data_IF_304059567130
#
_entry.id   IF_304059567130
#
_cell.length_a   1.000
_cell.length_b   1.000
_cell.length_c   1.000
_cell.angle_alpha   90.00
_cell.angle_beta   90.00
_cell.angle_gamma   90.00
#
_symmetry.space_group_name_H-M   'P 1'
#
loop_
_entity.id
_entity.type
_entity.pdbx_description
1 polymer ?
#
# COMPACT_ATOMS: atom_id res chain seq x y z
N UNK A 1 -9.92 -2.06 -10.50
CA UNK A 1 -9.81 -0.77 -9.93
C UNK A 1 -8.51 -0.15 -11.05
N UNK A 2 -8.92 0.57 -11.98
CA UNK A 2 -7.66 1.08 -12.79
C UNK A 2 -7.06 2.35 -13.04
N UNK A 3 -5.54 2.39 -12.69
CA UNK A 3 -4.89 3.39 -12.25
C UNK A 3 -3.46 2.99 -12.92
N UNK A 4 -2.61 4.25 -12.98
CA UNK A 4 -1.25 4.43 -13.29
C UNK A 4 -0.57 3.60 -12.06
N UNK A 5 -0.72 4.02 -10.83
CA UNK A 5 0.05 3.40 -10.11
C UNK A 5 1.38 4.08 -9.88
N UNK A 6 1.98 5.51 -10.07
CA UNK A 6 3.19 5.49 -9.58
C UNK A 6 3.49 6.91 -8.83
N UNK A 7 3.68 6.14 -7.66
CA UNK A 7 3.04 5.17 -7.14
C UNK A 7 1.73 4.75 -6.73
N UNK A 8 1.51 2.69 -6.44
CA UNK A 8 0.51 3.44 -5.49
C UNK A 8 0.65 3.45 -4.04
N UNK A 9 -0.27 3.77 -3.37
CA UNK A 9 -0.50 4.76 -2.13
C UNK A 9 -1.67 4.16 -1.35
N UNK A 10 -1.88 4.53 0.46
CA UNK A 10 -2.88 4.37 0.31
C UNK A 10 -4.27 4.88 0.30
N UNK A 11 -4.17 6.15 0.08
CA UNK A 11 -5.36 6.35 -0.75
C UNK A 11 -6.24 5.90 -1.83
N UNK A 12 -5.31 4.60 -2.40
CA UNK A 12 -6.20 3.84 -3.45
C UNK A 12 -6.29 2.23 -2.47
N UNK A 13 -5.85 2.03 -1.64
CA UNK A 13 -6.20 0.73 -0.94
C UNK A 13 -7.59 1.15 -0.36
N UNK A 14 -7.64 2.48 0.75
CA UNK A 14 -8.86 2.77 1.10
C UNK A 14 -9.51 2.50 -0.19
N UNK A 15 -9.58 3.38 -1.16
CA UNK A 15 -10.69 3.78 -1.78
C UNK A 15 -11.04 2.11 -2.26
N UNK A 16 -10.43 1.46 -2.76
CA UNK A 16 -10.72 -0.24 -3.00
C UNK A 16 -11.19 -0.69 -1.89
N UNK A 17 -10.77 -0.58 -0.74
CA UNK A 17 -11.60 -1.50 0.27
C UNK A 17 -13.26 -0.92 0.62
N UNK A 18 -13.03 0.34 0.94
CA UNK A 18 -14.82 0.93 1.04
C UNK A 18 -15.31 0.73 -0.16
N UNK A 19 -15.21 0.78 -1.69
CA UNK A 19 -15.39 0.06 -2.74
C UNK A 19 -16.38 -1.07 -2.49
N UNK A 20 -15.18 -1.78 -2.45
CA UNK A 20 -15.64 -3.69 -1.99
C UNK A 20 -16.42 -3.52 -1.03
N UNK A 21 -16.40 -2.91 -0.09
CA UNK A 21 -17.21 -2.97 1.00
C UNK A 21 -19.09 -2.58 0.93
N UNK A 22 -19.12 -1.41 0.19
CA UNK A 22 -20.17 -1.07 0.01
C UNK A 22 -21.18 -1.53 -0.54
N UNK A 23 -20.46 -2.59 -2.17
CA UNK A 23 -20.81 -2.90 -2.38
C UNK A 23 -21.29 -4.66 -3.11
N UNK A 24 -20.34 -4.92 -1.84
CA UNK A 24 -19.90 -6.34 -1.53
C UNK A 24 -19.51 -7.31 -2.33
N UNK A 25 -18.19 -6.88 -3.08
CA UNK A 25 -17.80 -6.88 -3.84
C UNK A 25 -16.66 -8.44 -3.96
N UNK A 26 -16.47 -9.74 -4.29
CA UNK A 26 -16.33 -10.78 -3.94
C UNK A 26 -14.12 -10.51 -3.87
N UNK A 27 -13.72 -9.68 -4.86
CA UNK A 27 -12.62 -9.45 -4.87
C UNK A 27 -12.73 -7.71 -5.87
N UNK A 28 -11.26 -7.25 -5.46
CA UNK A 28 -10.70 -5.56 -6.08
C UNK A 28 -9.53 -6.36 -6.97
N UNK A 29 -9.62 -6.38 -8.64
CA UNK A 29 -8.69 -6.26 -9.28
C UNK A 29 -7.54 -4.62 -9.72
N UNK A 30 -6.93 -5.16 -9.36
CA UNK A 30 -5.86 -3.70 -9.38
C UNK A 30 -5.71 -3.74 -10.89
N UNK A 31 -5.94 -2.73 -11.98
CA UNK A 31 -5.02 -2.70 -12.89
C UNK A 31 -3.87 -1.74 -13.27
N UNK A 32 -2.83 -1.58 -13.28
CA UNK A 32 -1.79 -1.13 -13.43
C UNK A 32 -1.62 -0.65 -15.05
N UNK A 33 -1.74 0.27 -15.56
CA UNK A 33 -1.61 0.60 -16.79
C UNK A 33 -0.34 0.67 -17.47
N UNK A 34 -0.85 0.07 -19.11
CA UNK A 34 0.32 -0.06 -19.65
C UNK A 34 1.46 0.99 -19.97
N UNK A 35 0.96 1.67 -21.10
CA UNK A 35 1.23 2.67 -21.48
C UNK A 35 0.19 3.93 -21.53
N UNK A 36 -0.19 4.38 -20.67
CA UNK A 36 -1.04 5.50 -20.83
C UNK A 36 -1.38 6.76 -21.63
N UNK A 37 -1.96 6.23 -22.34
CA UNK A 37 -2.07 7.66 -23.38
C UNK A 37 -2.39 8.90 -22.84
N UNK A 38 -3.07 9.43 -22.06
CA UNK A 38 -3.27 10.12 -21.06
C UNK A 38 -1.32 11.05 -20.88
N UNK A 39 -0.82 10.34 -20.68
CA UNK A 39 0.42 10.54 -20.05
C UNK A 39 1.41 10.76 -20.96
N UNK A 40 1.61 10.30 -22.37
CA UNK A 40 2.59 10.69 -23.32
C UNK A 40 3.44 11.30 -23.16
N UNK A 41 3.41 12.35 -22.65
CA UNK A 41 3.89 13.80 -22.48
C UNK A 41 5.21 14.18 -20.72
N UNK A 42 4.69 12.65 -20.21
CA UNK A 42 4.81 12.95 -18.66
C UNK A 42 5.81 11.36 -18.87
N UNK A 43 6.91 11.61 -17.76
CA UNK A 43 7.92 10.75 -17.37
C UNK A 43 7.14 9.78 -16.40
N UNK A 44 6.44 8.52 -16.87
CA UNK A 44 5.67 7.70 -15.95
C UNK A 44 6.86 6.55 -15.43
N UNK A 45 7.11 5.98 -14.92
CA UNK A 45 7.66 4.65 -14.24
C UNK A 45 7.61 3.30 -15.22
N UNK A 46 8.47 2.82 -15.26
CA UNK A 46 8.46 1.46 -15.97
C UNK A 46 7.18 0.76 -15.30
N UNK A 47 6.42 0.25 -16.45
CA UNK A 47 5.05 -0.32 -16.26
C UNK A 47 5.22 -1.83 -15.31
N UNK A 48 6.80 -2.39 -15.53
CA UNK A 48 6.70 -3.48 -14.50
C UNK A 48 7.43 -2.56 -13.48
N UNK A 49 7.82 -1.51 -12.97
CA UNK A 49 7.81 -1.32 -11.72
C UNK A 49 6.46 -1.11 -10.83
N UNK A 50 5.91 0.05 -11.87
CA UNK A 50 4.00 0.18 -10.91
C UNK A 50 3.76 -1.14 -10.76
N UNK A 51 3.50 -2.23 -11.49
CA UNK A 51 2.95 -3.76 -11.50
C UNK A 51 3.37 -4.01 -10.11
N UNK A 52 5.04 -4.17 -9.66
CA UNK A 52 5.55 -5.21 -8.72
C UNK A 52 5.27 -4.16 -7.32
N UNK A 53 5.35 -2.27 -7.46
CA UNK A 53 4.81 -1.94 -6.52
C UNK A 53 3.18 -1.98 -6.11
N UNK A 54 2.32 -2.41 -6.65
CA UNK A 54 0.97 -2.84 -7.13
C UNK A 54 0.72 -4.14 -5.94
N UNK A 55 1.29 -4.95 -7.10
CA UNK A 55 1.47 -6.47 -6.22
C UNK A 55 2.34 -6.56 -4.51
N UNK A 56 3.16 -5.83 -4.05
CA UNK A 56 3.48 -5.64 -2.94
C UNK A 56 2.54 -4.55 -1.91
N UNK A 57 1.72 -3.88 -2.92
CA UNK A 57 1.02 -2.82 -1.77
C UNK A 57 -0.42 -3.91 -1.27
N UNK A 58 -0.35 -4.48 -2.18
CA UNK A 58 -1.93 -5.63 -2.19
C UNK A 58 -2.01 -7.24 -1.51
N UNK A 59 -0.76 -7.23 -1.56
CA UNK A 59 -0.09 -8.64 -0.65
C UNK A 59 -0.81 -9.05 0.06
N UNK A 60 -1.09 -7.89 1.41
CA UNK A 60 -1.80 -8.73 2.90
C UNK A 60 -3.08 -8.40 2.86
N UNK A 61 -3.72 -8.13 1.21
CA UNK A 61 -4.91 -8.26 1.37
C UNK A 61 -5.91 -9.40 0.41
N UNK A 62 -6.57 -10.38 1.00
CA UNK A 62 -6.65 -11.42 0.40
C UNK A 62 -7.82 -11.14 -0.61
N UNK A 63 -8.87 -9.78 -0.42
CA UNK A 63 -9.58 -9.87 -1.33
C UNK A 63 -9.17 -8.82 -2.32
N UNK A 64 -7.78 -8.59 -2.28
CA UNK A 64 -6.79 -7.74 -3.22
C UNK A 64 -6.49 -9.06 -4.29
N UNK A 65 -6.07 -8.26 -5.42
CA UNK A 65 -5.62 -8.89 -6.69
C UNK A 65 -5.16 -7.99 -7.87
N UNK A 66 -4.06 -8.74 -8.39
CA UNK A 66 -3.17 -7.04 -9.38
C UNK A 66 -3.46 -8.10 -11.06
N UNK A 67 -4.40 -7.31 -11.73
CA UNK A 67 -4.27 -8.00 -12.96
C UNK A 67 -2.71 -7.37 -13.85
N UNK A 68 -1.99 -8.45 -14.87
CA UNK A 68 -1.38 -7.77 -15.78
C UNK A 68 -1.80 -7.33 -16.93
N UNK A 69 -3.30 -7.34 -17.60
CA UNK A 69 -3.85 -7.36 -18.89
C UNK A 69 -2.94 -6.28 -19.72
N UNK A 70 -2.95 -5.08 -18.91
CA UNK A 70 -2.52 -3.77 -19.53
C UNK A 70 -0.88 -3.33 -19.79
N UNK A 71 -0.36 -3.60 -18.51
CA UNK A 71 1.38 -4.24 -18.55
C UNK A 71 1.54 -5.12 -19.93
N UNK A 72 1.29 -6.25 -19.80
CA UNK A 72 1.56 -7.11 -21.14
C UNK A 72 0.84 -6.54 -22.65
N UNK A 73 -0.24 -5.52 -22.70
CA UNK A 73 0.02 -5.79 -23.81
C UNK A 73 0.66 -4.49 -24.59
N UNK A 74 1.39 -4.28 -23.82
CA UNK A 74 2.61 -3.95 -25.55
C UNK A 74 2.18 -2.41 -26.26
N UNK A 75 1.06 -2.33 -26.42
CA UNK A 75 0.73 -0.47 -26.95
C UNK A 75 -0.11 -0.21 -26.15
N UNK A 76 -0.64 1.48 -26.46
CA UNK A 76 -1.19 2.16 -25.94
C UNK A 76 -2.50 1.81 -25.11
N UNK A 77 -3.08 1.48 -23.73
CA UNK A 77 -3.91 1.45 -23.14
C UNK A 77 -5.16 2.09 -23.30
N UNK A 78 -6.22 1.65 -23.54
CA UNK A 78 -7.81 2.41 -23.55
C UNK A 78 -8.41 0.81 -22.29
N UNK A 79 -9.69 1.90 -21.73
CA UNK A 79 -10.26 1.48 -20.40
C UNK A 79 -11.44 0.33 -21.61
N UNK A 80 -11.33 0.66 -22.85
CA UNK A 80 -12.32 -0.53 -23.27
C UNK A 80 -12.02 -1.51 -23.69
N UNK A 81 -10.44 -1.46 -23.89
CA UNK A 81 -9.63 -2.87 -24.38
C UNK A 81 -9.65 -3.93 -22.86
N UNK A 82 -9.10 -2.51 -21.36
CA UNK A 82 -9.00 -3.29 -20.29
C UNK A 82 -10.24 -3.95 -19.87
N UNK A 83 -11.60 -3.90 -19.83
CA UNK A 83 -12.65 -4.32 -19.72
C UNK A 83 -13.08 -5.33 -20.55
N UNK A 84 -12.53 -5.18 -21.78
CA UNK A 84 -13.19 -6.23 -22.88
C UNK A 84 -11.99 -7.41 -22.25
N UNK A 85 -11.09 -7.36 -22.10
CA UNK A 85 -10.35 -8.70 -21.69
C UNK A 85 -10.40 -8.95 -20.47
N UNK A 86 -10.59 -8.06 -19.15
CA UNK A 86 -11.29 -8.89 -18.20
C UNK A 86 -12.44 -9.46 -18.19
N UNK A 87 -13.36 -9.57 -18.76
CA UNK A 87 -14.46 -10.06 -19.31
C UNK A 87 -14.76 -11.09 -19.59
N UNK A 88 -13.37 -11.56 -21.04
CA UNK A 88 -13.06 -12.82 -21.44
C UNK A 88 -12.56 -13.19 -20.26
N UNK A 89 -11.84 -12.87 -19.36
CA UNK A 89 -11.02 -13.81 -18.52
C UNK A 89 -12.25 -14.31 -17.46
N UNK A 90 -13.19 -13.56 -17.30
CA UNK A 90 -14.37 -13.63 -16.49
C UNK A 90 -15.55 -13.41 -17.14
N UNK A 91 -15.81 -13.90 -17.62
CA UNK A 91 -17.09 -14.21 -18.62
C UNK A 91 -18.55 -14.13 -17.93
N UNK A 92 -18.60 -14.65 -16.46
CA UNK A 92 -19.55 -14.77 -15.54
C UNK A 92 -19.65 -13.61 -14.08
N UNK A 93 -18.27 -12.78 -14.43
CA UNK A 93 -18.36 -11.44 -13.41
C UNK A 93 -19.31 -10.38 -13.93
N UNK A 94 -19.60 -9.76 -12.67
CA UNK A 94 -20.22 -9.05 -12.68
C UNK A 94 -19.21 -7.36 -13.07
N UNK A 95 -18.58 -6.82 -13.38
CA UNK A 95 -17.89 -5.66 -13.31
C UNK A 95 -17.98 -4.64 -12.45
N UNK A 96 -17.44 -4.37 -11.89
CA UNK A 96 -17.15 -2.51 -11.08
C UNK A 96 -16.01 -1.87 -11.65
N UNK A 97 -16.17 -0.77 -12.55
CA UNK A 97 -15.23 0.06 -12.33
C UNK A 97 -14.74 1.10 -11.57
N UNK A 98 -13.61 0.92 -10.75
CA UNK A 98 -13.40 1.89 -9.86
C UNK A 98 -12.14 2.70 -9.86
N UNK A 99 -12.54 4.23 -9.74
CA UNK A 99 -11.56 5.20 -10.18
C UNK A 99 -11.75 6.05 -9.79
N UNK A 100 -10.68 7.51 -9.63
CA UNK A 100 -10.71 8.55 -8.64
C UNK A 100 -12.11 9.08 -9.70
N UNK A 101 -12.58 10.25 -9.29
CA UNK A 101 -13.82 11.17 -9.70
C UNK A 101 -13.29 11.95 -10.80
N UNK A 102 -12.00 12.33 -10.79
CA UNK A 102 -11.22 13.18 -11.75
C UNK A 102 -11.51 12.08 -13.18
N UNK A 103 -10.66 11.43 -13.17
CA UNK A 103 -10.62 10.46 -14.18
C UNK A 103 -11.82 10.41 -14.76
N UNK A 104 -12.64 9.91 -14.05
CA UNK A 104 -14.68 10.12 -14.41
C UNK A 104 -15.26 10.80 -14.76
N UNK A 105 -15.15 12.22 -14.36
CA UNK A 105 -15.24 13.66 -15.30
C UNK A 105 -14.86 13.35 -16.65
N UNK A 106 -14.10 13.08 -17.28
CA UNK A 106 -13.23 12.51 -18.49
C UNK A 106 -14.06 11.49 -19.37
N UNK A 107 -14.53 10.91 -19.10
CA UNK A 107 -15.24 9.80 -19.58
C UNK A 107 -15.92 9.99 -20.90
N UNK A 108 -16.34 11.01 -21.48
CA UNK A 108 -17.05 11.53 -22.51
C UNK A 108 -16.38 11.79 -23.52
N UNK A 109 -14.46 11.62 -23.08
CA UNK A 109 -13.73 11.63 -23.83
C UNK A 109 -12.80 10.10 -24.03
N UNK A 110 -13.21 9.01 -23.37
CA UNK A 110 -12.63 7.67 -23.66
C UNK A 110 -13.49 7.35 -24.84
N UNK A 111 -12.71 6.10 -25.22
CA UNK A 111 -12.66 5.68 -26.75
C UNK A 111 -14.09 4.42 -26.13
N UNK A 112 -14.69 4.71 -27.37
CA UNK A 112 -15.97 3.30 -26.80
C UNK A 112 -16.83 4.12 -26.06
N UNK A 113 -17.10 5.31 -25.66
CA UNK A 113 -17.49 4.94 -24.40
C UNK A 113 -18.84 4.74 -24.09
N UNK A 114 -20.11 4.64 -24.72
CA UNK A 114 -21.53 3.74 -24.79
C UNK A 114 -21.52 2.47 -24.56
N UNK A 115 -20.28 1.43 -24.93
CA UNK A 115 -20.08 0.17 -24.85
C UNK A 115 -19.03 -0.14 -23.73
N UNK A 116 -18.43 1.24 -22.81
CA UNK A 116 -18.29 0.87 -21.39
C UNK A 116 -19.42 0.37 -20.28
N UNK A 117 -20.16 1.09 -20.51
CA UNK A 117 -21.38 0.75 -19.37
C UNK A 117 -21.95 -0.39 -20.08
N UNK A 118 -22.11 -1.09 -20.91
CA UNK A 118 -22.25 -2.09 -20.75
C UNK A 118 -21.61 -3.35 -20.53
N UNK A 119 -20.28 -2.81 -20.45
CA UNK A 119 -19.09 -3.47 -20.07
C UNK A 119 -18.76 -4.03 -18.03
N UNK A 120 -19.65 -2.74 -18.06
CA UNK A 120 -19.25 -2.48 -16.36
C UNK A 120 -19.70 -1.14 -15.90
N UNK A 121 -20.08 -0.94 -14.32
CA UNK A 121 -20.51 -0.15 -13.48
C UNK A 121 -19.29 0.36 -13.20
N UNK A 122 -19.59 1.64 -13.03
CA UNK A 122 -18.49 2.65 -13.17
C UNK A 122 -18.65 3.02 -11.61
N UNK A 123 -17.98 3.31 -10.69
CA UNK A 123 -17.38 3.73 -9.12
C UNK A 123 -16.80 4.89 -8.99
N UNK A 124 -16.99 6.18 -9.04
CA UNK A 124 -16.11 7.24 -8.99
C UNK A 124 -16.21 7.54 -7.31
N UNK A 125 -14.75 7.04 -6.85
CA UNK A 125 -14.66 7.61 -5.76
C UNK A 125 -13.90 9.72 -5.43
N UNK A 126 -14.77 9.91 -4.67
CA UNK A 126 -14.53 11.15 -4.37
C UNK A 126 -13.95 11.82 -2.65
N UNK A 127 -13.28 12.67 -2.95
CA UNK A 127 -13.17 13.56 -1.02
C UNK A 127 -14.47 13.85 -0.27
N UNK A 128 -14.81 14.02 0.51
CA UNK A 128 -15.39 14.90 1.06
C UNK A 128 -15.06 16.47 0.75
N UNK A 129 -16.66 16.84 0.36
CA UNK A 129 -16.60 18.57 -0.38
C UNK A 129 -15.95 18.48 -1.74
N UNK A 130 -16.36 17.19 -2.55
CA UNK A 130 -15.42 16.98 -4.10
C UNK A 130 -16.96 16.55 -4.30
N UNK A 131 -18.06 17.26 -5.40
CA UNK A 131 -19.12 16.71 -6.16
C UNK A 131 -18.37 16.38 -7.91
N UNK A 132 -18.25 15.20 -8.56
CA UNK A 132 -18.40 15.52 -9.74
C UNK A 132 -19.92 16.12 -10.43
N UNK A 133 -19.58 17.54 -10.78
CA UNK A 133 -20.13 18.46 -11.65
C UNK A 133 -19.74 18.24 -13.14
N UNK A 134 -20.97 18.34 -13.81
CA UNK A 134 -20.82 18.83 -15.53
C UNK A 134 -20.48 17.18 -16.31
N UNK A 135 -20.68 16.03 -16.07
CA UNK A 135 -20.69 15.29 -16.98
C UNK A 135 -22.47 14.63 -16.83
N UNK A 136 -22.79 14.50 -18.02
CA UNK A 136 -24.27 14.16 -18.15
C UNK A 136 -23.97 12.45 -18.03
N UNK A 137 -23.84 11.85 -16.80
CA UNK A 137 -23.49 10.26 -16.99
C UNK A 137 -24.69 10.16 -16.58
N UNK A 138 -24.79 8.36 -17.76
CA UNK A 138 -25.71 7.66 -17.06
C UNK A 138 -26.26 7.05 -15.58
N UNK A 139 -26.58 7.55 -14.84
CA UNK A 139 -27.08 7.74 -13.41
C UNK A 139 -27.27 5.69 -13.04
N UNK A 140 -27.54 5.09 -13.85
CA UNK A 140 -27.81 3.69 -13.58
C UNK A 140 -26.23 3.17 -13.73
N UNK A 141 -25.40 3.65 -14.25
CA UNK A 141 -24.31 2.69 -15.07
C UNK A 141 -23.23 3.50 -14.05
N UNK A 142 -23.35 4.81 -13.17
CA UNK A 142 -22.51 5.37 -13.04
C UNK A 142 -22.86 5.37 -11.13
N UNK A 143 -22.26 5.48 -10.05
CA UNK A 143 -22.06 5.79 -8.98
C UNK A 143 -20.70 6.23 -8.39
N UNK A 144 -21.32 7.47 -7.60
CA UNK A 144 -20.54 8.44 -6.73
C UNK A 144 -20.68 8.07 -5.41
N UNK A 145 -18.90 7.64 -4.70
CA UNK A 145 -18.78 6.74 -3.44
C UNK A 145 -17.48 8.30 -2.89
N UNK A 146 -18.01 8.70 -1.73
CA UNK A 146 -17.45 9.39 -1.04
C UNK A 146 -16.87 8.99 -0.29
N UNK A 147 -15.31 8.38 -0.24
CA UNK A 147 -13.78 7.94 0.61
C UNK A 147 -13.54 8.65 1.83
N UNK A 148 -13.07 8.27 2.81
CA UNK A 148 -12.34 8.63 4.05
C UNK A 148 -11.26 9.72 3.29
N UNK A 149 -10.86 11.19 3.59
CA UNK A 149 -10.54 12.24 3.02
C UNK A 149 -8.91 11.70 3.46
N UNK A 150 -8.06 10.75 2.73
CA UNK A 150 -6.50 10.71 2.59
C UNK A 150 -5.99 11.75 1.53
N UNK A 151 -5.32 12.36 1.83
CA UNK A 151 -4.94 13.95 0.95
C UNK A 151 -3.62 13.28 0.62
N UNK A 152 -3.52 12.51 -0.09
CA UNK A 152 -2.52 11.62 -0.30
C UNK A 152 -2.70 11.37 -2.08
N UNK A 153 -1.40 11.90 -2.86
CA UNK A 153 -1.27 11.61 -4.29
C UNK A 153 -0.12 11.22 -4.47
N UNK A 154 0.07 10.24 -5.88
CA UNK A 154 1.51 10.04 -6.32
C UNK A 154 2.30 11.03 -6.53
N UNK A 155 1.58 11.89 -7.13
CA UNK A 155 2.69 13.38 -7.33
C UNK A 155 3.26 13.81 -6.27
N UNK A 156 2.45 13.81 -4.96
CA UNK A 156 3.22 14.66 -3.88
C UNK A 156 4.04 13.27 -3.47
N UNK A 157 4.27 12.19 -3.21
CA UNK A 157 5.17 11.31 -3.49
C UNK A 157 6.33 11.32 -3.76
N UNK A 158 6.18 11.55 -5.50
CA UNK A 158 7.19 10.93 -6.37
C UNK A 158 7.99 12.86 -6.00
N UNK A 159 7.40 13.87 -5.64
CA UNK A 159 7.79 15.38 -5.17
C UNK A 159 8.45 15.35 -4.01
N UNK A 160 8.21 14.52 -3.09
CA UNK A 160 8.87 14.19 -1.89
C UNK A 160 10.12 13.51 -2.00
N UNK A 161 10.22 12.53 -2.64
CA UNK A 161 11.17 11.14 -2.97
C UNK A 161 12.41 12.49 -3.41
N UNK A 162 12.07 13.11 -4.96
CA UNK A 162 12.75 13.79 -5.47
C UNK A 162 13.46 15.25 -4.39
N UNK A 163 12.88 15.24 -3.28
CA UNK A 163 13.16 16.43 -2.33
C UNK A 163 13.84 15.66 -1.21
N UNK A 164 13.85 14.31 -1.66
CA UNK A 164 14.58 13.67 -0.10
C UNK A 164 13.87 13.59 1.25
N UNK A 165 12.67 13.50 0.80
CA UNK A 165 11.63 13.45 2.24
C UNK A 165 10.86 12.17 1.67
N UNK A 166 10.45 11.59 3.18
CA UNK A 166 10.13 10.59 3.63
C UNK A 166 8.80 10.16 2.68
N UNK A 167 8.32 9.21 2.39
CA UNK A 167 7.18 8.97 2.19
C UNK A 167 6.59 7.86 2.86
N UNK A 168 6.82 7.74 3.75
CA UNK A 168 6.45 6.35 5.17
C UNK A 168 5.38 7.01 5.77
N UNK A 169 4.03 6.10 5.85
CA UNK A 169 2.75 6.10 6.13
C UNK A 169 2.00 6.44 4.61
N UNK A 170 2.35 6.86 3.84
CA UNK A 170 1.60 7.09 2.45
C UNK A 170 1.58 6.40 1.19
N UNK A 171 2.64 5.67 1.50
CA UNK A 171 2.45 4.07 0.81
C UNK A 171 2.69 3.12 1.65
N UNK A 172 2.73 2.08 1.76
CA UNK A 172 3.08 0.97 2.12
C UNK A 172 4.40 0.39 2.02
N UNK A 173 4.58 0.26 3.51
CA UNK A 173 6.03 -0.13 3.71
C UNK A 173 6.83 -1.32 2.38
N UNK A 174 6.61 -2.20 2.05
CA UNK A 174 7.61 -2.78 1.02
C UNK A 174 7.38 -1.79 0.15
N UNK A 175 6.17 -0.81 -0.53
CA UNK A 175 6.60 0.33 -1.48
C UNK A 175 7.93 1.03 -1.53
N UNK A 176 7.56 1.22 -0.15
CA UNK A 176 9.30 2.22 0.59
C UNK A 176 10.03 1.47 0.26
N UNK A 177 10.15 0.34 0.56
CA UNK A 177 11.35 -0.40 0.64
C UNK A 177 11.78 -0.64 -1.00
N UNK A 178 11.09 -0.59 -2.11
CA UNK A 178 10.86 -0.94 -3.30
C UNK A 178 11.35 0.26 -3.80
N UNK A 179 10.78 1.56 -3.71
CA UNK A 179 11.14 2.68 -4.35
C UNK A 179 12.71 2.96 -4.04
N UNK A 180 13.25 2.45 -2.65
CA UNK A 180 14.64 2.93 -2.19
C UNK A 180 15.41 2.33 -2.71
N UNK A 181 15.36 0.84 -2.84
CA UNK A 181 15.85 -0.18 -3.67
C UNK A 181 16.09 -0.32 -5.15
N UNK A 182 15.33 0.66 -5.92
CA UNK A 182 15.40 0.84 -7.23
C UNK A 182 15.77 1.97 -7.37
N UNK A 183 15.87 2.90 -6.51
CA UNK A 183 16.40 4.31 -6.67
C UNK A 183 14.83 5.28 -7.28
N UNK A 184 14.01 5.01 -7.31
CA UNK A 184 12.92 5.29 -8.16
C UNK A 184 12.73 6.84 -7.63
N UNK A 185 12.33 7.63 -8.71
CA UNK A 185 11.73 8.99 -8.41
C UNK A 185 12.85 9.90 -8.05
N UNK A 186 14.08 10.02 -8.37
CA UNK A 186 15.45 10.78 -7.95
C UNK A 186 15.71 11.01 -8.87
N UNK A 187 16.78 12.39 -9.43
CA UNK A 187 16.70 12.99 -10.36
C UNK A 187 18.36 12.91 -10.34
N UNK A 188 18.82 11.54 -10.49
CA UNK A 188 20.06 11.07 -9.86
C UNK A 188 20.77 11.41 -8.57
N UNK A 189 19.97 11.84 -7.79
CA UNK A 189 20.64 12.04 -6.37
C UNK A 189 20.95 11.04 -5.37
N UNK A 190 22.06 10.69 -4.67
CA UNK A 190 22.12 9.44 -4.00
C UNK A 190 21.19 9.20 -2.69
N UNK A 191 20.80 8.22 -2.22
CA UNK A 191 19.80 7.95 -0.95
C UNK A 191 20.40 8.73 0.17
N UNK A 192 19.68 9.95 0.72
CA UNK A 192 19.40 10.41 1.57
C UNK A 192 19.89 9.25 2.71
N UNK A 193 20.98 8.95 3.71
CA UNK A 193 20.98 8.15 4.50
C UNK A 193 20.14 7.89 6.18
N UNK A 194 20.05 6.93 6.05
CA UNK A 194 18.71 7.25 7.63
C UNK A 194 18.73 7.91 8.76
N UNK A 195 18.78 9.05 9.08
CA UNK A 195 18.76 9.94 10.46
C UNK A 195 19.18 11.63 9.69
N UNK A 196 19.44 11.62 8.71
CA UNK A 196 20.18 12.94 8.10
C UNK A 196 19.26 14.14 7.29
N UNK A 197 18.97 14.80 8.84
CA UNK A 197 18.03 16.08 8.52
C UNK A 197 18.31 16.58 7.19
N UNK A 198 17.69 16.95 5.90
CA UNK A 198 18.07 18.27 5.31
C UNK A 198 18.10 19.38 6.44
N UNK A 199 19.51 19.91 5.94
CA UNK A 199 20.07 21.53 6.25
C UNK A 199 18.97 22.32 5.70
N UNK A 200 17.32 22.53 6.44
CA UNK A 200 16.59 23.50 5.81
C UNK A 200 15.05 23.23 6.36
N UNK A 201 14.72 22.30 7.12
CA UNK A 201 13.52 22.59 8.25
C UNK A 201 13.43 22.33 9.68
N UNK A 202 14.26 22.64 10.02
CA UNK A 202 14.62 22.93 11.37
C UNK A 202 13.90 24.28 12.08
N UNK A 203 12.83 24.72 12.02
CA UNK A 203 12.13 26.00 12.22
C UNK A 203 12.83 26.19 13.77
N UNK A 204 13.70 26.79 13.73
CA UNK A 204 14.37 27.82 14.64
C UNK A 204 13.29 28.63 14.99
N UNK A 205 12.12 28.81 16.21
CA UNK A 205 11.74 29.63 16.90
C UNK A 205 12.86 30.62 17.14
N UNK A 206 12.52 31.60 16.40
CA UNK A 206 13.43 33.01 16.96
C UNK A 206 12.00 33.53 17.96
N UNK A 207 13.14 33.47 18.99
CA UNK A 207 12.46 34.30 20.73
C UNK A 207 10.86 34.19 20.44
N UNK A 208 10.63 33.46 21.30
CA UNK A 208 9.80 33.56 22.44
C UNK A 208 9.99 32.58 23.75
N UNK A 209 9.82 33.41 25.12
CA UNK A 209 10.44 32.56 26.13
C UNK A 209 9.68 31.59 26.45
N UNK A 210 10.16 30.23 26.93
CA UNK A 210 8.90 29.10 26.74
C UNK A 210 8.86 29.64 28.27
N UNK A 211 7.44 29.75 28.77
CA UNK A 211 6.46 29.51 30.01
C UNK A 211 6.56 28.28 30.70
N UNK A 212 6.95 27.91 31.40
CA UNK A 212 7.45 26.44 32.01
C UNK A 212 5.93 25.99 32.21
N UNK A 213 5.48 24.99 31.39
CA UNK A 213 4.66 24.34 31.72
C UNK A 213 5.02 22.88 32.40
N UNK A 214 5.35 23.09 34.04
CA UNK A 214 5.28 22.07 34.81
C UNK A 214 4.32 20.92 34.52
N UNK A 215 4.43 19.74 34.15
CA UNK A 215 3.90 18.73 33.78
C UNK A 215 4.28 17.83 35.44
N UNK A 216 3.44 18.19 36.20
CA UNK A 216 3.23 17.54 37.67
C UNK A 216 3.00 15.41 37.22
N UNK A 217 3.84 14.78 37.10
CA UNK A 217 3.93 13.43 36.99
C UNK A 217 3.25 12.55 38.94
N UNK A 218 2.24 12.20 39.46
CA UNK A 218 2.39 12.09 40.80
C UNK A 218 3.28 10.78 40.99
N UNK A 219 4.01 10.62 42.11
CA UNK A 219 4.76 9.71 42.54
C UNK A 219 3.81 9.27 43.27
N UNK A 220 3.80 7.83 43.00
CA UNK A 220 3.38 7.06 44.52
C UNK A 220 4.52 6.51 44.88
N UNK A 221 5.07 6.90 46.16
CA UNK A 221 5.50 6.32 47.85
C UNK A 221 5.25 5.34 47.83
N UNK A 222 6.31 4.27 47.61
CA UNK A 222 6.70 2.82 48.68
C UNK A 222 7.67 3.53 49.29
N UNK A 223 7.40 2.56 51.06
CA UNK A 223 8.45 2.94 51.94
C UNK A 223 9.54 2.44 51.72
N UNK A 224 10.89 2.85 51.95
CA UNK A 224 11.83 2.26 52.07
C UNK A 224 12.27 1.92 53.41
N UNK A 225 12.37 0.34 54.10
CA UNK A 225 12.87 0.42 55.17
C UNK A 225 14.54 0.25 55.28
N UNK A 226 14.52 0.67 56.13
CA UNK A 226 16.19 0.49 56.63
C UNK A 226 16.62 -0.42 56.92
N UNK A 227 18.29 -0.76 56.47
CA UNK A 227 19.53 -2.15 56.96
C UNK A 227 19.37 -2.24 57.99
N UNK A 228 20.19 -3.62 58.03
CA UNK A 228 21.44 -3.20 58.26
C UNK A 228 22.27 -4.51 57.99
N UNK A 229 23.52 -4.14 57.43
CA UNK A 229 24.59 -4.90 56.63
C UNK A 229 24.92 -6.14 58.20
N UNK A 230 25.04 -7.48 57.07
CA UNK A 230 26.38 -8.07 57.68
C UNK A 230 27.31 -9.04 56.97
N UNK A 231 28.56 -8.58 57.05
CA UNK A 231 29.50 -9.01 56.59
C UNK A 231 30.47 -10.64 56.39
N UNK A 232 31.08 -11.10 55.45
CA UNK A 232 31.91 -12.47 55.56
C UNK A 232 32.29 -12.75 54.19
N UNK A 233 33.99 -12.28 54.27
CA UNK A 233 34.88 -13.11 53.08
C UNK A 233 34.61 -14.25 53.03
N UNK A 234 34.59 -15.08 52.04
CA UNK A 234 35.51 -16.10 51.64
C UNK A 234 35.80 -16.66 49.96
N UNK A 235 36.69 -16.63 49.72
CA UNK A 235 37.66 -17.28 48.86
C UNK A 235 36.98 -18.62 47.98
N UNK A 236 37.18 -19.37 46.61
CA UNK A 236 37.25 -20.33 46.88
C UNK A 236 37.26 -20.72 44.76
N UNK A 237 38.14 -21.38 44.94
CA UNK A 237 38.68 -21.93 43.35
C UNK A 237 38.16 -23.04 42.92
N UNK A 238 38.42 -23.42 41.36
CA UNK A 238 38.39 -24.86 41.26
C UNK A 238 36.49 -25.44 41.18
N UNK A 239 36.10 -26.09 39.72
CA UNK A 239 37.15 -26.40 38.60
C UNK A 239 36.12 -27.80 38.55
N UNK A 240 36.25 -28.24 36.90
CA UNK A 240 35.67 -29.63 36.41
C UNK A 240 34.38 -29.74 35.94
N UNK A 241 33.75 -30.05 34.94
CA UNK A 241 34.42 -31.32 33.95
C UNK A 241 32.88 -31.38 32.86
N UNK A 242 32.88 -32.05 32.03
CA UNK A 242 31.84 -32.55 31.04
C UNK A 242 30.93 -33.15 31.41
N UNK A 243 29.60 -33.33 30.90
CA UNK A 243 29.37 -34.64 30.33
C UNK A 243 27.80 -34.16 29.61
N UNK A 244 27.85 -34.72 28.35
CA UNK A 244 26.91 -34.89 27.27
C UNK A 244 26.62 -36.59 27.33
N UNK A 245 25.42 -37.48 26.60
CA UNK A 245 23.94 -36.70 26.50
C UNK A 245 23.30 -38.26 26.86
N UNK A 246 21.94 -38.44 26.45
CA UNK A 246 21.74 -39.04 25.11
C UNK A 246 20.03 -38.87 24.73
N UNK A 247 20.64 -39.44 23.60
CA UNK A 247 19.44 -39.19 22.30
C UNK A 247 18.61 -40.11 22.41
N UNK A 248 17.48 -40.49 20.92
CA UNK A 248 16.27 -41.20 21.42
C UNK A 248 15.26 -41.99 21.59
N UNK A 249 14.51 -42.36 21.78
CA UNK A 249 13.33 -43.60 22.17
C UNK A 249 12.36 -43.54 21.11
N UNK A 250 12.59 -44.78 20.71
CA UNK A 250 11.97 -45.40 19.35
C UNK A 250 10.46 -45.80 19.63
N UNK A 251 9.05 -45.42 19.11
CA UNK A 251 8.35 -46.38 18.84
C UNK A 251 6.81 -45.94 18.44
N UNK A 252 5.88 -46.89 18.16
CA UNK A 252 5.73 -47.29 17.10
C UNK A 252 5.18 -47.07 15.52
N UNK A 253 4.81 -47.52 14.71
CA UNK A 253 4.10 -48.32 13.91
C UNK A 253 2.80 -47.59 12.97
N UNK A 254 3.28 -46.89 12.00
CA UNK A 254 2.36 -46.95 10.58
C UNK A 254 1.40 -48.56 10.49
N UNK A 255 0.30 -48.77 9.83
CA UNK A 255 -0.08 -49.64 8.98
C UNK A 255 -0.27 -49.36 7.79
N UNK A 256 0.35 -49.82 7.03
CA UNK A 256 0.18 -49.56 5.04
C UNK A 256 -0.99 -50.29 4.51
N UNK A 257 -1.29 -49.48 3.38
CA UNK A 257 -2.05 -50.49 2.37
C UNK A 257 -3.45 -50.81 1.80
N UNK A 258 -4.50 -50.02 1.40
CA UNK A 258 -4.63 -51.08 0.17
C UNK A 258 -5.18 -49.69 -0.49
N UNK A 259 -4.04 -50.18 -2.07
CA UNK A 259 -4.63 -49.55 -3.52
C UNK A 259 -5.82 -50.61 -3.98
N UNK A 260 -7.22 -49.97 -4.75
CA UNK A 260 -7.65 -50.84 -5.79
C UNK A 260 -8.41 -50.36 -6.50
N UNK A 261 -8.89 -50.27 -7.68
CA UNK A 261 -8.87 -49.71 -9.17
C UNK A 261 -9.79 -48.99 -9.75
N UNK A 262 -9.09 -47.64 -10.97
CA UNK A 262 -10.51 -47.86 -12.41
C UNK A 262 -11.05 -45.98 -11.82
#
# INVERSE_FOLDING_TARGET
>A
MGGTFDPIHHGHLVAASEVASLFGLDEVVFVPTGEPWQKADRQVSHAEDRYLMTVIATASNPRFSVSRVDVDRGTTTYTIDTLTDLHRQRPDAELFFITGADALAQIVGWRDTERLFDLAHFVGVTRPGYQLTGADLPAHAVTQVEIPALAISSTDCRDRVRRGMPVWYLVPDGVVQYIEKRGLYRDGQPPTPPGQLLPGTAVRHAGAPLAAVHATVPRTDTPRTDTPRTDTSRTGTSGATHASPPGPTDGPGTPELQEMPR
#
